data_IF_958590017921
#
_entry.id   IF_958590017921
#
_cell.length_a   1.000
_cell.length_b   1.000
_cell.length_c   1.000
_cell.angle_alpha   90.00
_cell.angle_beta   90.00
_cell.angle_gamma   90.00
#
_symmetry.space_group_name_H-M   'P 1'
#
loop_
_entity.id
_entity.type
_entity.pdbx_description
1 polymer ?
#
# COMPACT_ATOMS: atom_id res chain seq x y z
N UNK A 1 -2.86 -18.90 -11.68
CA UNK A 1 -3.01 -17.32 -10.88
C UNK A 1 -3.19 -16.26 -12.07
N UNK A 2 -3.63 -15.18 -11.49
CA UNK A 2 -3.52 -13.72 -12.71
C UNK A 2 -1.91 -13.29 -12.31
N UNK A 3 -1.54 -12.52 -13.47
CA UNK A 3 -0.58 -11.82 -12.82
C UNK A 3 -0.77 -10.02 -13.03
N UNK A 4 -0.08 -9.21 -12.51
CA UNK A 4 0.08 -7.49 -13.04
C UNK A 4 1.11 -7.28 -13.35
N UNK A 5 1.04 -6.26 -14.09
CA UNK A 5 1.90 -4.95 -14.09
C UNK A 5 1.48 -3.70 -13.14
N UNK A 6 2.45 -3.39 -11.79
CA UNK A 6 2.03 -2.33 -11.18
C UNK A 6 3.10 -1.52 -11.10
N UNK A 7 2.96 -0.49 -12.27
CA UNK A 7 4.29 0.67 -11.57
C UNK A 7 3.49 1.76 -10.78
N UNK A 8 4.25 2.41 -10.02
CA UNK A 8 3.74 3.69 -9.47
C UNK A 8 4.20 4.96 -10.12
N UNK A 9 3.06 5.94 -10.75
CA UNK A 9 3.28 7.00 -11.50
C UNK A 9 4.03 8.41 -11.04
N UNK A 10 4.87 7.97 -10.27
CA UNK A 10 6.18 8.94 -9.24
C UNK A 10 7.16 9.28 -10.29
N UNK A 11 7.52 8.95 -11.31
CA UNK A 11 8.60 9.38 -11.99
C UNK A 11 8.63 8.67 -13.34
N UNK A 12 9.20 8.84 -14.31
CA UNK A 12 9.55 7.90 -15.29
C UNK A 12 10.41 6.25 -15.23
N UNK A 13 10.05 5.56 -15.75
CA UNK A 13 9.61 4.26 -15.62
C UNK A 13 11.27 3.71 -15.82
N UNK A 14 11.80 3.28 -14.25
CA UNK A 14 13.44 3.01 -14.01
C UNK A 14 13.61 1.47 -14.78
N UNK A 15 14.84 1.43 -15.24
CA UNK A 15 15.03 0.23 -15.57
C UNK A 15 14.90 -1.35 -14.51
N UNK A 16 14.74 -0.57 -13.31
CA UNK A 16 14.56 -2.12 -12.34
C UNK A 16 13.28 -2.26 -12.44
N UNK A 17 12.76 -0.98 -12.47
CA UNK A 17 11.01 -1.36 -12.59
C UNK A 17 10.82 -2.27 -13.90
N UNK A 18 11.35 -1.44 -14.86
CA UNK A 18 10.87 -2.30 -16.12
C UNK A 18 11.48 -3.77 -16.15
N UNK A 19 12.66 -3.97 -15.36
CA UNK A 19 12.93 -5.39 -15.51
C UNK A 19 12.00 -6.36 -14.69
N UNK A 20 11.64 -5.72 -13.67
CA UNK A 20 11.06 -6.51 -12.53
C UNK A 20 9.53 -7.02 -13.53
N UNK A 21 8.85 -5.54 -14.17
CA UNK A 21 7.39 -5.81 -15.18
C UNK A 21 8.10 -6.90 -16.13
N UNK A 22 8.76 -6.64 -17.01
CA UNK A 22 9.07 -7.82 -17.47
C UNK A 22 9.48 -9.24 -17.26
N UNK A 23 9.78 -9.81 -15.56
CA UNK A 23 9.66 -10.82 -15.52
C UNK A 23 8.13 -11.49 -15.28
N UNK A 24 7.22 -10.50 -14.42
CA UNK A 24 6.20 -10.91 -14.75
C UNK A 24 5.02 -10.97 -15.52
N UNK A 25 5.71 -10.25 -16.99
CA UNK A 25 4.90 -10.76 -18.00
C UNK A 25 5.70 -11.65 -18.77
N UNK A 26 6.85 -12.26 -18.77
CA UNK A 26 7.42 -13.52 -19.28
C UNK A 26 6.70 -14.22 -18.27
N UNK A 27 6.51 -13.93 -17.00
CA UNK A 27 5.57 -15.81 -16.18
C UNK A 27 4.28 -15.87 -17.09
N UNK A 28 3.61 -14.51 -16.89
CA UNK A 28 2.12 -14.83 -17.55
C UNK A 28 1.94 -15.57 -18.33
N UNK A 29 3.08 -15.03 -19.80
CA UNK A 29 3.17 -15.21 -21.29
C UNK A 29 3.58 -17.36 -21.07
N UNK A 30 4.61 -17.37 -20.43
CA UNK A 30 5.03 -18.73 -19.99
C UNK A 30 3.66 -19.51 -19.91
N UNK A 31 2.69 -19.20 -19.11
CA UNK A 31 1.95 -20.12 -17.99
C UNK A 31 0.46 -20.37 -19.03
N UNK A 32 0.49 -18.97 -19.64
CA UNK A 32 -1.12 -18.47 -20.70
C UNK A 32 -1.91 -18.14 -19.37
N UNK A 33 -1.46 -17.53 -18.37
CA UNK A 33 -2.00 -16.78 -17.23
C UNK A 33 -2.46 -15.33 -18.16
N UNK A 34 -3.68 -14.63 -17.61
CA UNK A 34 -4.01 -13.29 -17.84
C UNK A 34 -2.55 -12.48 -17.50
N UNK A 35 -2.46 -11.20 -17.40
CA UNK A 35 -1.72 -10.26 -17.04
C UNK A 35 -2.60 -8.91 -17.27
N UNK A 36 -3.17 -8.12 -15.79
CA UNK A 36 -2.94 -7.00 -16.06
C UNK A 36 -2.74 -6.12 -15.51
N UNK A 37 -2.76 -4.43 -16.00
CA UNK A 37 -2.49 -3.58 -15.42
C UNK A 37 -2.68 -3.00 -14.37
N UNK A 38 -2.22 -2.22 -13.60
CA UNK A 38 -2.57 -1.86 -12.40
C UNK A 38 -1.91 -0.58 -12.17
N UNK A 39 -2.46 0.99 -11.96
CA UNK A 39 -1.31 2.28 -12.03
C UNK A 39 -1.62 2.34 -10.58
N UNK A 40 -0.41 2.14 -10.01
CA UNK A 40 -0.29 2.29 -8.27
C UNK A 40 -0.27 3.71 -7.92
N UNK A 41 -1.52 4.64 -8.22
CA UNK A 41 -1.42 6.11 -7.75
C UNK A 41 -2.24 6.50 -6.45
N UNK A 42 -2.08 6.04 -5.78
CA UNK A 42 -2.46 6.28 -3.86
C UNK A 42 -2.00 7.34 -3.10
N UNK A 43 -1.01 8.06 -3.67
CA UNK A 43 -0.20 9.16 -3.41
C UNK A 43 -0.49 10.37 -4.56
N UNK A 44 -1.40 11.36 -4.05
CA UNK A 44 -1.33 12.63 -4.57
C UNK A 44 -0.27 13.29 -4.72
N UNK A 45 0.68 13.84 -4.00
CA UNK A 45 1.39 14.46 -3.73
C UNK A 45 3.04 14.06 -5.12
N UNK A 46 2.65 12.75 -5.07
CA UNK A 46 4.12 11.98 -5.82
C UNK A 46 3.86 11.32 -6.95
N UNK A 47 1.97 11.33 -7.64
CA UNK A 47 1.61 10.12 -8.27
C UNK A 47 0.95 11.55 -9.70
N UNK A 48 1.71 11.43 -10.84
CA UNK A 48 1.66 12.34 -11.98
C UNK A 48 0.62 11.35 -12.70
N UNK A 49 -0.05 12.38 -13.56
CA UNK A 49 -0.92 11.44 -14.85
C UNK A 49 -0.03 11.17 -16.17
N UNK A 50 1.17 12.52 -16.07
CA UNK A 50 1.83 12.59 -17.01
C UNK A 50 2.90 11.35 -16.83
N UNK A 51 3.14 11.04 -16.03
CA UNK A 51 4.20 9.70 -15.68
C UNK A 51 3.42 8.14 -15.89
N UNK A 52 2.34 8.43 -15.52
CA UNK A 52 0.96 7.30 -15.72
C UNK A 52 1.20 6.69 -17.08
N UNK A 53 1.08 7.65 -18.05
CA UNK A 53 1.31 8.00 -19.92
C UNK A 53 2.73 7.40 -19.95
N UNK A 54 3.17 7.80 -19.65
CA UNK A 54 4.86 7.69 -20.08
C UNK A 54 5.25 6.15 -19.79
N UNK A 55 4.80 5.87 -18.09
CA UNK A 55 4.76 4.48 -17.98
C UNK A 55 4.27 3.24 -19.22
N UNK A 56 2.88 3.90 -19.10
CA UNK A 56 1.80 3.19 -20.43
C UNK A 56 2.95 2.83 -21.74
N UNK A 57 2.90 4.06 -22.06
CA UNK A 57 3.85 4.14 -23.73
C UNK A 57 5.25 3.48 -23.50
N UNK A 58 6.13 3.75 -22.70
CA UNK A 58 7.57 3.19 -22.58
C UNK A 58 6.89 1.24 -22.10
N UNK A 59 5.90 0.64 -21.73
CA UNK A 59 5.74 -0.70 -21.69
C UNK A 59 5.21 -0.98 -22.62
N UNK A 60 4.46 -0.63 -23.37
CA UNK A 60 3.74 -0.77 -25.11
C UNK A 60 5.02 -0.83 -25.72
N UNK A 61 6.00 -0.10 -26.01
CA UNK A 61 7.10 -0.08 -26.60
C UNK A 61 8.05 -0.90 -26.90
N UNK A 62 7.96 -1.46 -25.25
CA UNK A 62 8.83 -2.59 -25.23
C UNK A 62 7.98 -4.34 -25.44
N UNK A 63 6.73 -4.00 -25.76
CA UNK A 63 5.56 -5.37 -26.39
C UNK A 63 5.74 -5.67 -24.99
N UNK A 64 5.56 -5.17 -23.52
CA UNK A 64 5.12 -5.64 -22.76
C UNK A 64 3.45 -5.26 -22.51
N UNK A 65 2.54 -5.88 -23.40
CA UNK A 65 1.17 -5.91 -23.55
C UNK A 65 0.80 -6.53 -22.46
N UNK A 66 -0.85 -6.00 -21.58
CA UNK A 66 -1.77 -6.73 -20.70
C UNK A 66 -2.78 -6.50 -21.06
N UNK A 67 -3.55 -7.49 -20.43
CA UNK A 67 -4.94 -7.76 -20.81
C UNK A 67 -6.13 -6.94 -20.07
N UNK A 68 -7.20 -6.55 -21.07
CA UNK A 68 -8.11 -5.52 -19.89
C UNK A 68 -7.78 -4.49 -20.04
N UNK A 69 -8.73 -3.64 -19.21
CA UNK A 69 -8.18 -2.11 -18.85
C UNK A 69 -7.33 -2.19 -17.94
N UNK A 70 -7.35 -0.42 -17.80
CA UNK A 70 -5.75 -0.30 -16.24
C UNK A 70 -6.59 0.03 -15.61
N UNK A 71 -6.37 -0.68 -14.52
CA UNK A 71 -6.85 -0.23 -13.14
C UNK A 71 -6.52 1.18 -12.25
N UNK A 72 -6.92 1.84 -11.99
CA UNK A 72 -5.86 3.30 -11.05
C UNK A 72 -6.58 2.60 -9.71
N UNK A 73 -5.81 2.62 -8.83
CA UNK A 73 -5.57 2.99 -7.37
C UNK A 73 -6.74 4.01 -6.64
N UNK A 74 -6.49 4.86 -7.21
CA UNK A 74 -7.31 6.39 -6.98
C UNK A 74 -8.83 6.26 -6.94
N UNK A 75 -9.11 5.23 -8.22
CA UNK A 75 -10.47 5.20 -8.85
C UNK A 75 -11.60 3.86 -7.52
N UNK A 76 -10.24 3.01 -6.46
CA UNK A 76 -10.89 1.86 -5.78
C UNK A 76 -10.78 2.36 -4.58
N UNK A 77 -11.56 3.65 -4.20
CA UNK A 77 -11.89 4.07 -2.88
C UNK A 77 -12.62 3.64 -1.72
N UNK A 78 -13.87 3.18 -2.93
CA UNK A 78 -14.66 2.30 -2.20
C UNK A 78 -14.95 1.02 -1.94
N UNK A 79 -13.89 0.26 -2.47
CA UNK A 79 -13.20 -1.23 -2.30
C UNK A 79 -12.30 -1.17 -0.98
N UNK A 80 -11.34 -0.15 -0.69
CA UNK A 80 -10.84 -0.17 0.35
C UNK A 80 -11.70 0.48 1.49
N UNK A 81 -12.41 1.11 1.34
CA UNK A 81 -13.43 1.49 2.61
C UNK A 81 -14.03 0.18 2.99
N UNK A 82 -14.55 -0.68 2.23
CA UNK A 82 -15.72 -1.50 2.22
C UNK A 82 -14.30 -3.04 3.32
N UNK A 83 -13.49 -3.00 2.30
CA UNK A 83 -12.46 -3.84 3.49
C UNK A 83 -11.49 -3.45 4.48
N UNK A 84 -11.79 -1.89 5.09
CA UNK A 84 -11.26 -1.37 5.92
C UNK A 84 -12.88 -1.99 7.00
N UNK A 85 -13.91 -1.50 6.82
CA UNK A 85 -15.35 -2.14 7.13
C UNK A 85 -15.29 -3.80 7.67
N UNK A 86 -14.84 -4.42 7.15
CA UNK A 86 -14.96 -5.79 7.42
C UNK A 86 -13.91 -5.79 8.25
N UNK A 87 -12.57 -5.24 8.72
CA UNK A 87 -11.35 -5.29 9.28
C UNK A 87 -11.97 -4.76 10.63
N UNK A 88 -12.52 -3.97 10.76
CA UNK A 88 -13.28 -3.34 11.94
C UNK A 88 -14.35 -3.92 12.42
N UNK A 89 -14.97 -4.45 11.59
CA UNK A 89 -16.24 -5.57 12.38
C UNK A 89 -15.55 -6.72 13.15
N UNK A 90 -14.64 -7.31 12.62
CA UNK A 90 -13.35 -7.87 13.29
C UNK A 90 -12.53 -7.85 14.37
N UNK A 91 -12.91 -6.39 15.22
CA UNK A 91 -11.92 -5.93 15.89
C UNK A 91 -10.63 -6.01 15.48
N UNK A 92 -10.19 -6.04 14.52
CA UNK A 92 -8.76 -5.82 14.01
C UNK A 92 -8.13 -4.50 13.63
N UNK A 93 -8.82 -3.30 13.61
CA UNK A 93 -8.56 -2.23 13.77
C UNK A 93 -8.31 -1.24 15.31
N UNK A 94 -7.70 -0.11 15.22
CA UNK A 94 -7.38 1.19 15.84
C UNK A 94 -7.25 2.21 15.60
N UNK A 95 -7.87 3.22 15.78
CA UNK A 95 -7.40 4.29 15.77
C UNK A 95 -6.19 5.02 16.69
N UNK A 96 -4.98 5.98 16.34
CA UNK A 96 -3.89 6.41 15.97
C UNK A 96 -3.67 7.87 15.94
N UNK A 97 -3.16 8.51 17.29
CA UNK A 97 -3.27 9.66 17.25
C UNK A 97 -2.11 10.35 17.75
N UNK A 98 -0.62 9.26 17.21
CA UNK A 98 0.45 9.52 17.79
C UNK A 98 1.30 10.51 16.08
N UNK A 99 1.95 11.66 17.02
CA UNK A 99 3.03 12.33 15.98
C UNK A 99 3.90 11.38 15.46
N UNK A 100 4.98 11.83 14.26
CA UNK A 100 5.69 10.93 13.84
C UNK A 100 7.18 10.80 14.67
N UNK A 101 6.92 12.14 15.66
CA UNK A 101 8.03 12.30 16.39
C UNK A 101 7.85 11.72 17.90
N UNK A 102 6.53 11.63 18.33
CA UNK A 102 6.08 10.89 19.24
C UNK A 102 6.47 9.14 19.02
N UNK A 103 6.32 9.04 18.14
CA UNK A 103 6.70 7.30 17.04
C UNK A 103 7.95 7.17 17.44
N UNK A 104 8.60 7.80 17.04
CA UNK A 104 10.18 7.87 17.10
C UNK A 104 10.81 7.94 18.27
N UNK A 105 10.38 8.64 19.58
CA UNK A 105 10.48 8.84 20.77
C UNK A 105 10.69 7.10 21.23
N UNK A 106 9.24 7.12 21.47
CA UNK A 106 8.97 5.59 21.61
C UNK A 106 9.41 4.63 21.61
N UNK A 107 9.73 4.12 20.01
CA UNK A 107 11.04 3.33 19.74
C UNK A 107 11.96 3.56 20.21
N UNK A 108 12.60 4.92 20.64
CA UNK A 108 13.62 4.82 21.17
C UNK A 108 13.48 4.00 23.11
N UNK A 109 12.69 5.10 23.22
CA UNK A 109 12.50 4.74 25.06
C UNK A 109 12.32 2.44 25.14
N UNK A 110 11.51 1.86 24.13
CA UNK A 110 11.80 1.22 23.69
C UNK A 110 13.50 -0.14 23.87
N UNK A 111 13.82 0.48 23.13
CA UNK A 111 15.30 0.35 22.98
C UNK A 111 16.22 0.25 24.10
N UNK A 112 16.16 1.84 24.78
CA UNK A 112 16.75 1.98 25.88
C UNK A 112 15.83 1.34 27.65
N UNK A 113 14.91 0.77 27.22
CA UNK A 113 14.34 -0.28 28.81
C UNK A 113 15.46 -1.99 28.83
N UNK A 114 15.24 -2.24 29.89
CA UNK A 114 16.34 -3.49 30.16
C UNK A 114 15.60 -4.46 29.72
N UNK A 115 16.68 -5.16 28.78
CA UNK A 115 15.98 -6.05 27.50
C UNK A 115 15.11 -5.51 26.20
N UNK A 116 15.15 -4.19 26.27
CA UNK A 116 14.26 -3.90 25.05
C UNK A 116 15.12 -4.17 23.95
N UNK A 117 14.54 -4.60 22.83
CA UNK A 117 14.59 -5.11 22.01
C UNK A 117 14.43 -4.14 20.45
N UNK A 118 15.58 -3.50 19.36
CA UNK A 118 15.32 -2.65 18.14
C UNK A 118 13.45 -3.28 17.85
N UNK A 119 12.69 -2.49 17.88
CA UNK A 119 11.79 -2.44 17.35
C UNK A 119 12.32 -2.23 15.40
N UNK A 120 11.21 -2.77 14.45
CA UNK A 120 11.60 -2.42 13.63
C UNK A 120 10.24 -1.57 12.68
N UNK A 121 9.27 -1.41 13.80
CA UNK A 121 7.66 -0.47 13.54
C UNK A 121 7.52 0.06 14.65
N UNK A 122 6.13 0.41 14.31
CA UNK A 122 5.29 1.30 15.45
C UNK A 122 4.91 0.28 17.40
N UNK A 123 5.37 0.68 18.04
CA UNK A 123 5.09 -0.06 19.04
C UNK A 123 3.69 -0.34 19.60
N UNK A 124 3.03 0.02 18.96
CA UNK A 124 1.37 -0.31 19.41
C UNK A 124 1.10 0.22 20.54
N UNK A 125 1.69 1.81 20.63
CA UNK A 125 1.22 3.34 21.95
C UNK A 125 -0.33 2.99 21.80
N UNK A 126 -0.88 3.11 21.17
CA UNK A 126 -2.53 3.12 20.49
C UNK A 126 -3.26 2.54 20.74
N UNK A 127 -2.66 0.73 21.05
CA UNK A 127 -3.59 -0.09 20.37
C UNK A 127 -4.94 -0.44 21.35
N UNK A 128 -4.36 0.04 22.87
CA UNK A 128 -5.37 -0.41 23.62
C UNK A 128 -6.19 1.27 24.70
N UNK A 129 -6.04 1.57 23.57
CA UNK A 129 -6.54 3.63 24.08
C UNK A 129 -7.95 3.42 23.62
N UNK A 130 -8.53 2.77 23.19
CA UNK A 130 -10.30 3.17 22.23
C UNK A 130 -10.80 4.30 21.94
N UNK A 131 -9.55 5.12 21.05
CA UNK A 131 -9.51 5.83 20.38
C UNK A 131 -10.79 6.10 19.12
N UNK A 132 -11.74 6.98 19.36
CA UNK A 132 -12.73 6.79 18.21
C UNK A 132 -12.26 6.56 17.05
N UNK A 133 -12.81 5.59 16.27
CA UNK A 133 -12.23 5.39 14.46
C UNK A 133 -12.54 6.43 13.31
N UNK A 134 -13.66 7.87 14.00
CA UNK A 134 -14.17 8.39 13.17
C UNK A 134 -13.56 9.70 13.61
N UNK A 135 -12.35 9.62 14.40
CA UNK A 135 -12.04 10.60 15.01
C UNK A 135 -10.70 11.79 14.14
N UNK A 136 -10.39 11.81 12.82
CA UNK A 136 -9.53 11.85 12.16
C UNK A 136 -8.07 11.78 12.39
N UNK A 137 -8.01 10.57 12.74
CA UNK A 137 -6.67 9.59 13.30
C UNK A 137 -6.44 8.69 12.20
N UNK A 138 -4.99 8.26 12.49
CA UNK A 138 -4.49 7.39 11.73
C UNK A 138 -5.43 6.09 11.89
N UNK A 139 -5.93 4.81 11.08
CA UNK A 139 -5.94 3.74 11.51
C UNK A 139 -5.25 2.64 11.13
N UNK A 140 -5.31 1.98 12.25
CA UNK A 140 -4.03 0.72 12.16
C UNK A 140 -4.74 -0.45 12.44
N UNK A 141 -4.20 -1.55 11.83
CA UNK A 141 -4.09 -3.15 11.64
C UNK A 141 -3.50 -3.46 13.10
N UNK A 142 -4.42 -4.42 13.84
CA UNK A 142 -4.22 -4.52 15.03
C UNK A 142 -3.55 -6.17 14.70
N UNK A 143 -2.09 -6.51 14.80
CA UNK A 143 -1.49 -7.22 14.60
C UNK A 143 -0.28 -7.58 15.60
N UNK A 144 0.11 -9.36 16.00
CA UNK A 144 1.11 -9.31 17.18
C UNK A 144 2.72 -8.92 16.35
N UNK A 145 2.66 -8.68 15.18
CA UNK A 145 3.91 -7.88 14.47
C UNK A 145 4.03 -6.68 14.45
N UNK A 146 4.25 -5.97 12.68
CA UNK A 146 4.49 -4.18 13.39
C UNK A 146 2.69 -4.00 12.63
N UNK A 147 1.80 -3.08 13.51
CA UNK A 147 0.78 -2.95 13.55
C UNK A 147 1.09 -1.59 12.11
N UNK A 148 0.74 -1.64 11.14
CA UNK A 148 1.30 -0.58 10.03
C UNK A 148 -0.46 -0.03 9.45
N UNK A 149 0.28 1.05 9.14
CA UNK A 149 -1.43 1.71 9.13
C UNK A 149 -2.14 1.49 7.90
N UNK A 150 -3.38 1.32 7.68
CA UNK A 150 -3.91 0.95 6.99
C UNK A 150 -4.71 2.20 6.23
N UNK A 151 -4.96 3.03 6.65
CA UNK A 151 -6.07 4.36 6.50
C UNK A 151 -4.53 5.64 7.36
N UNK A 152 -4.36 6.54 6.37
CA UNK A 152 -3.67 7.79 7.25
C UNK A 152 -4.43 8.61 8.13
N UNK A 153 -4.42 9.38 8.85
CA UNK A 153 -5.37 10.47 8.78
C UNK A 153 -5.62 11.66 7.87
N UNK A 154 -5.12 11.84 7.12
CA UNK A 154 -5.21 12.90 5.89
C UNK A 154 -6.19 11.96 4.60
N UNK A 155 -6.92 10.57 5.43
CA UNK A 155 -7.73 9.63 4.49
C UNK A 155 -7.07 8.96 3.64
N UNK A 156 -5.89 9.31 2.93
CA UNK A 156 -4.66 8.35 1.82
C UNK A 156 -4.54 7.15 2.92
N UNK A 157 -5.22 6.08 1.58
CA UNK A 157 -5.18 4.49 1.90
C UNK A 157 -3.50 4.42 1.59
N UNK A 158 -2.99 3.25 2.92
CA UNK A 158 -1.98 2.48 2.45
C UNK A 158 -1.57 1.68 0.91
N UNK A 159 -0.57 1.51 1.02
CA UNK A 159 0.12 0.37 0.15
C UNK A 159 -0.07 -0.68 0.26
N UNK A 160 0.12 -1.45 1.35
CA UNK A 160 -0.20 -3.08 2.06
C UNK A 160 -1.35 -3.13 1.95
N UNK A 161 -2.84 -2.31 2.00
CA UNK A 161 -4.40 -2.58 2.06
C UNK A 161 -4.32 -2.84 0.67
N UNK A 162 -4.01 -1.16 -0.22
CA UNK A 162 -4.55 -1.48 -1.20
C UNK A 162 -4.12 -2.34 -2.21
N UNK A 163 -3.16 -2.85 -2.47
CA UNK A 163 -2.61 -3.93 -3.36
C UNK A 163 -3.20 -5.10 -2.75
N UNK A 164 -3.55 -5.52 -1.30
CA UNK A 164 -3.99 -6.70 -1.11
C UNK A 164 -5.63 -6.87 -1.54
N UNK A 165 -6.36 -5.77 -1.47
CA UNK A 165 -7.62 -5.65 -1.94
C UNK A 165 -8.18 -5.92 -3.67
N UNK A 166 -6.89 -5.01 -4.35
CA UNK A 166 -6.57 -5.25 -5.47
C UNK A 166 -6.45 -6.36 -6.18
N UNK A 167 -5.02 -7.46 -5.48
CA UNK A 167 -5.01 -8.22 -5.81
C UNK A 167 -6.04 -10.26 -4.95
N UNK A 168 -6.91 -9.48 -4.56
CA UNK A 168 -7.60 -10.41 -3.80
C UNK A 168 -8.91 -11.32 -4.82
#
# INVERSE_FOLDING_TARGET
MQGRLAPSPSGHLHIGNASSLLLAWLDARSSGSALMMRMDDLDPQRSKMAFAEAALTDLSWMGLNWDGEVLYQSASHDRYRSALQQLIDQDLVYACNCSRKAIQSAMQDVVRAPHGKPLAGYPGTCANKGLPLNGGHALRFRWSGDPFVLQRADGAWSYQLAVVVDDA
#
